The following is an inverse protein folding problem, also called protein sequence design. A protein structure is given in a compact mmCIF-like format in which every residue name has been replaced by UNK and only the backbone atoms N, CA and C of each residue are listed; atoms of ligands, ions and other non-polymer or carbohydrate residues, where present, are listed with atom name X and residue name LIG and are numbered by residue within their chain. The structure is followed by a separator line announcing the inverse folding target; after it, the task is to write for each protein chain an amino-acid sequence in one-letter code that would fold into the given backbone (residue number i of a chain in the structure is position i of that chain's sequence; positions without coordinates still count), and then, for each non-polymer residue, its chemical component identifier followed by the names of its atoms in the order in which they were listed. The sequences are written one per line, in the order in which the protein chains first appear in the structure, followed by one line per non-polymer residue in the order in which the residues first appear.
data_IF_788712100505
#
_entry.id   IF_788712100505
#
_cell.length_a   1.000
_cell.length_b   1.000
_cell.length_c   1.000
_cell.angle_alpha   90.00
_cell.angle_beta   90.00
_cell.angle_gamma   90.00
#
_symmetry.space_group_name_H-M   'P 1'
#
loop_
_entity.id
_entity.type
_entity.pdbx_description
1 polymer ?
#
# COMPACT_ATOMS: atom_id res chain seq x y z
N UNK A 1 35.78 -25.91 -21.62
CA UNK A 1 34.28 -25.38 -21.91
C UNK A 1 33.75 -24.60 -20.43
N UNK A 2 33.20 -23.61 -20.50
CA UNK A 2 33.06 -22.51 -19.60
C UNK A 2 31.88 -22.77 -18.89
N UNK A 3 31.96 -22.60 -17.36
CA UNK A 3 30.74 -22.64 -16.16
C UNK A 3 30.77 -21.54 -15.00
N UNK A 4 30.07 -20.25 -15.86
CA UNK A 4 29.86 -19.64 -15.23
C UNK A 4 29.25 -19.73 -13.79
N UNK A 5 29.55 -19.37 -12.28
CA UNK A 5 28.96 -19.53 -11.56
C UNK A 5 27.61 -18.91 -11.65
N UNK A 6 26.29 -19.37 -12.04
CA UNK A 6 25.16 -18.36 -12.26
C UNK A 6 24.32 -17.70 -10.92
N UNK A 7 24.45 -16.63 -10.67
CA UNK A 7 24.33 -15.72 -9.83
C UNK A 7 22.53 -16.20 -9.44
N UNK A 8 22.75 -16.37 -8.18
CA UNK A 8 21.35 -16.67 -7.52
C UNK A 8 20.43 -15.37 -7.13
N UNK A 9 19.97 -15.21 -7.94
CA UNK A 9 19.41 -13.89 -8.02
C UNK A 9 17.96 -14.30 -7.15
N UNK A 10 18.30 -14.27 -5.72
CA UNK A 10 17.22 -13.89 -4.47
C UNK A 10 16.61 -13.08 -4.79
N UNK A 11 15.13 -13.91 -5.22
CA UNK A 11 13.92 -13.01 -5.32
C UNK A 11 13.38 -12.76 -3.88
N UNK A 12 13.79 -11.67 -3.34
CA UNK A 12 13.49 -11.28 -2.43
C UNK A 12 11.79 -11.04 -2.19
N UNK A 13 11.10 -11.77 -2.56
CA UNK A 13 9.69 -11.65 -2.16
C UNK A 13 9.17 -10.97 -0.97
N UNK A 14 9.04 -9.60 -1.12
CA UNK A 14 8.16 -8.84 -0.26
C UNK A 14 6.64 -9.39 -0.01
N UNK A 15 6.33 -9.73 0.66
CA UNK A 15 5.07 -10.45 1.58
C UNK A 15 4.12 -8.94 0.90
N UNK A 16 3.16 -8.95 -0.05
CA UNK A 16 2.23 -8.21 0.02
C UNK A 16 1.34 -7.85 0.93
N UNK A 17 1.54 -6.39 1.27
CA UNK A 17 1.18 -6.10 3.26
C UNK A 17 -0.38 -5.92 2.40
N UNK A 18 -1.26 -6.67 3.25
CA UNK A 18 -2.92 -6.99 2.09
C UNK A 18 -3.57 -5.43 3.10
N UNK A 19 -4.04 -4.64 1.81
CA UNK A 19 -5.18 -3.29 2.32
C UNK A 19 -5.96 -3.78 3.15
N UNK A 20 -6.37 -4.84 3.56
CA UNK A 20 -7.65 -5.37 4.09
C UNK A 20 -6.94 -5.12 5.87
N UNK A 21 -5.98 -4.23 6.06
CA UNK A 21 -5.48 -4.29 7.65
C UNK A 21 -5.74 -2.60 7.94
N UNK A 22 -6.42 -2.03 6.75
CA UNK A 22 -6.50 -0.48 6.75
C UNK A 22 -8.30 -0.27 6.86
N UNK A 23 -8.80 0.46 8.00
CA UNK A 23 -10.68 0.58 7.79
C UNK A 23 -10.49 1.54 6.61
N UNK A 24 -12.25 1.66 6.31
CA UNK A 24 -12.35 2.55 5.31
C UNK A 24 -11.95 4.05 5.97
N UNK A 25 -11.93 4.92 4.94
CA UNK A 25 -11.91 6.53 5.22
C UNK A 25 -13.31 6.97 5.84
N UNK A 26 -13.03 7.08 7.08
CA UNK A 26 -14.16 8.15 7.72
C UNK A 26 -13.69 9.95 7.23
N UNK A 27 -14.66 10.64 6.74
CA UNK A 27 -14.44 11.98 6.62
C UNK A 27 -15.24 12.28 8.10
N UNK A 28 -16.47 12.08 8.74
CA UNK A 28 -16.64 12.95 9.97
C UNK A 28 -15.69 12.36 11.04
N UNK A 29 -14.53 11.55 10.83
CA UNK A 29 -13.98 11.89 12.39
C UNK A 29 -13.05 12.81 12.22
N UNK A 30 -12.48 12.88 13.64
CA UNK A 30 -11.95 14.16 14.12
C UNK A 30 -10.78 14.43 13.16
N UNK A 31 -10.07 15.42 13.10
CA UNK A 31 -9.01 16.06 12.14
C UNK A 31 -7.46 15.25 12.92
N UNK A 32 -7.64 14.79 14.17
CA UNK A 32 -6.26 13.79 14.34
C UNK A 32 -6.72 12.09 14.09
N UNK A 33 -8.09 11.55 13.93
CA UNK A 33 -8.31 10.71 13.51
C UNK A 33 -8.15 9.97 12.49
N UNK A 34 -8.34 10.97 11.18
CA UNK A 34 -8.03 11.30 9.96
C UNK A 34 -6.23 11.09 9.35
N UNK A 35 -5.82 12.33 10.45
CA UNK A 35 -4.32 12.14 9.79
C UNK A 35 -3.90 10.96 10.42
N UNK A 36 -4.00 10.44 11.34
CA UNK A 36 -3.88 8.69 11.54
C UNK A 36 -3.95 8.11 10.67
N UNK A 37 -4.73 7.97 10.19
CA UNK A 37 -5.41 7.35 9.14
C UNK A 37 -4.47 7.26 7.69
N UNK A 38 -4.30 8.69 7.43
CA UNK A 38 -2.92 8.75 6.61
C UNK A 38 -2.01 7.98 6.36
N UNK A 39 -1.07 8.75 8.13
CA UNK A 39 0.14 8.08 8.23
C UNK A 39 0.28 6.50 8.09
N UNK A 40 -1.45 5.60 8.48
CA UNK A 40 -1.10 4.37 8.45
C UNK A 40 -1.18 3.83 6.75
N UNK A 41 -2.26 4.82 6.28
CA UNK A 41 -2.01 4.18 5.07
C UNK A 41 -0.66 4.26 3.99
N UNK A 42 0.00 5.59 4.33
CA UNK A 42 1.41 5.99 3.47
C UNK A 42 2.69 4.89 4.31
N UNK A 43 2.38 4.19 5.31
CA UNK A 43 3.37 3.34 5.92
C UNK A 43 3.34 1.78 5.64
N UNK A 44 1.79 1.60 5.17
CA UNK A 44 1.33 0.47 4.40
C UNK A 44 2.23 0.69 2.58
N UNK A 45 2.02 1.56 2.14
CA UNK A 45 2.46 1.62 0.76
C UNK A 45 3.74 1.60 0.49
N UNK A 46 4.29 2.28 1.70
CA UNK A 46 5.96 1.78 1.50
C UNK A 46 6.75 0.89 2.06
N UNK A 47 6.02 -0.27 3.38
CA UNK A 47 6.40 -1.54 3.53
C UNK A 47 6.04 -2.54 2.25
N UNK A 48 4.14 -2.51 1.90
CA UNK A 48 4.76 -3.47 1.13
C UNK A 48 5.20 -2.92 -1.00
N UNK A 49 5.96 -2.12 -0.87
CA UNK A 49 6.32 -1.23 -2.47
C UNK A 49 5.56 -1.35 -3.42
N UNK A 50 4.29 -0.78 -2.97
CA UNK A 50 3.38 -0.18 -3.98
C UNK A 50 3.44 0.67 -5.12
N UNK A 51 3.08 0.73 -6.38
CA UNK A 51 3.77 1.68 -7.33
C UNK A 51 2.36 2.56 -7.36
N UNK A 52 2.79 3.31 -7.38
CA UNK A 52 1.55 4.48 -7.42
C UNK A 52 0.25 4.65 -8.28
N UNK A 53 -0.03 3.72 -9.64
CA UNK A 53 -0.98 3.54 -9.82
C UNK A 53 -2.03 2.51 -8.72
N UNK A 54 -0.95 1.66 -7.78
CA UNK A 54 -1.85 0.59 -6.64
C UNK A 54 -2.35 1.43 -5.73
N UNK A 55 -1.43 2.80 -5.34
CA UNK A 55 -1.73 3.77 -4.31
C UNK A 55 -2.88 4.24 -4.41
N UNK A 56 -2.84 4.74 -6.12
CA UNK A 56 -4.38 5.42 -6.29
C UNK A 56 -5.75 4.69 -6.39
N UNK A 57 -5.14 3.14 -6.71
CA UNK A 57 -5.89 2.48 -6.80
C UNK A 57 -6.56 2.24 -5.16
N UNK A 58 -5.99 1.71 -4.49
CA UNK A 58 -6.30 0.98 -3.54
C UNK A 58 -6.83 2.62 -2.50
N UNK A 59 -6.43 3.64 -2.48
CA UNK A 59 -7.15 4.97 -2.16
C UNK A 59 -8.58 4.96 -2.59
N UNK A 60 -8.93 5.23 -3.77
CA UNK A 60 -9.78 5.28 -4.22
C UNK A 60 -10.92 4.17 -3.20
N UNK A 61 -10.61 2.91 -3.62
CA UNK A 61 -11.10 1.90 -2.64
C UNK A 61 -11.70 1.89 -1.33
N UNK A 62 -10.58 2.60 -0.64
CA UNK A 62 -10.82 2.95 1.00
C UNK A 62 -11.56 4.64 1.32
N UNK A 63 -11.85 5.33 -0.22
CA UNK A 63 -12.73 6.55 0.21
C UNK A 63 -14.43 5.98 -0.02
N UNK A 64 -14.88 6.96 0.41
CA UNK A 64 -16.46 7.07 0.57
C UNK A 64 -17.17 7.08 -0.80
N UNK A 65 -18.23 6.25 -1.55
CA UNK A 65 -18.43 6.52 -2.80
C UNK A 65 -18.55 7.76 -3.18
N UNK A 66 -18.85 8.61 -2.69
CA UNK A 66 -19.39 10.26 -2.63
C UNK A 66 -17.97 11.02 -3.46
N UNK A 67 -16.91 10.44 -3.28
CA UNK A 67 -15.24 10.73 -3.22
C UNK A 67 -14.51 10.18 -4.56
N UNK A 68 -15.08 8.89 -5.11
CA UNK A 68 -14.86 8.06 -6.40
C UNK A 68 -15.14 8.55 -7.44
N UNK A 69 -16.35 9.58 -7.88
CA UNK A 69 -16.18 10.21 -9.09
C UNK A 69 -15.42 12.08 -9.39
#
# INVERSE_FOLDING_TARGET
MKTTPAGTTVMQFRPYVSPSTLDDFDEKASLTARRRWWERFLNLTIQGGWSDEMKVYELKLKMPPAVRN
#
